data_IF_664581867366
#
_entry.id   IF_664581867366
#
_cell.length_a   1.000
_cell.length_b   1.000
_cell.length_c   1.000
_cell.angle_alpha   90.00
_cell.angle_beta   90.00
_cell.angle_gamma   90.00
#
_symmetry.space_group_name_H-M   'P 1'
#
loop_
_entity.id
_entity.type
_entity.pdbx_description
1 polymer ?
#
# COMPACT_ATOMS: atom_id res chain seq x y z
N UNK A 1 -12.54 -33.77 22.27
CA UNK A 1 -12.77 -32.51 22.11
C UNK A 1 -12.27 -31.50 20.27
N UNK A 2 -10.69 -31.79 20.18
CA UNK A 2 -10.84 -30.75 18.60
C UNK A 2 -10.95 -30.89 17.86
N UNK A 3 -11.66 -32.14 17.51
CA UNK A 3 -12.79 -32.25 16.28
C UNK A 3 -13.51 -31.72 15.45
N UNK A 4 -14.65 -31.74 17.52
CA UNK A 4 -16.03 -30.85 16.94
C UNK A 4 -15.62 -29.36 16.66
N UNK A 5 -14.50 -28.61 17.37
CA UNK A 5 -13.88 -27.18 16.95
C UNK A 5 -13.73 -27.36 15.72
N UNK A 6 -12.82 -28.40 15.26
CA UNK A 6 -12.48 -28.36 13.27
C UNK A 6 -13.25 -28.10 12.83
N UNK A 7 -14.44 -29.47 13.19
CA UNK A 7 -15.64 -29.10 12.44
C UNK A 7 -16.44 -28.04 12.21
N UNK A 8 -16.73 -27.41 13.75
CA UNK A 8 -17.62 -25.88 13.66
C UNK A 8 -16.88 -25.17 12.60
N UNK A 9 -15.27 -24.79 12.66
CA UNK A 9 -14.51 -23.73 12.04
C UNK A 9 -14.58 -24.30 10.46
N UNK A 10 -14.35 -25.55 10.11
CA UNK A 10 -14.58 -26.11 8.43
C UNK A 10 -16.40 -25.38 8.21
N UNK A 11 -17.21 -25.28 8.89
CA UNK A 11 -18.33 -24.79 8.18
C UNK A 11 -18.21 -23.53 8.21
N UNK A 12 -17.89 -22.83 9.22
CA UNK A 12 -18.37 -21.11 9.70
C UNK A 12 -16.88 -20.14 8.44
N UNK A 13 -15.46 -20.94 8.25
CA UNK A 13 -15.12 -20.78 6.93
C UNK A 13 -15.52 -19.86 5.94
N UNK A 14 -17.00 -20.77 5.51
CA UNK A 14 -17.59 -20.42 4.25
C UNK A 14 -18.72 -19.41 4.69
N UNK A 15 -19.34 -18.47 5.97
CA UNK A 15 -19.78 -17.64 6.76
C UNK A 15 -19.01 -16.37 6.70
N UNK A 16 -19.82 -15.21 6.25
CA UNK A 16 -19.11 -14.10 6.95
C UNK A 16 -19.43 -13.71 8.31
N UNK A 17 -18.20 -13.44 8.92
CA UNK A 17 -17.79 -13.03 10.09
C UNK A 17 -18.16 -12.23 10.96
N UNK A 18 -19.65 -12.25 11.25
CA UNK A 18 -20.11 -10.87 11.74
C UNK A 18 -20.37 -11.34 13.32
N UNK A 19 -20.61 -10.10 13.88
CA UNK A 19 -21.26 -10.07 15.23
C UNK A 19 -21.87 -11.16 15.84
N UNK A 20 -23.07 -11.09 14.94
CA UNK A 20 -23.87 -12.42 15.34
C UNK A 20 -23.94 -13.93 14.90
N UNK A 21 -22.83 -13.57 13.80
CA UNK A 21 -21.96 -15.18 12.86
C UNK A 21 -21.39 -15.98 14.09
N UNK A 22 -20.40 -14.70 14.64
CA UNK A 22 -19.44 -15.48 15.54
C UNK A 22 -19.99 -15.83 16.86
N UNK A 23 -21.20 -14.77 17.48
CA UNK A 23 -22.38 -15.48 18.55
C UNK A 23 -22.86 -16.94 18.43
N UNK A 24 -23.36 -16.72 16.83
CA UNK A 24 -23.77 -18.17 17.04
C UNK A 24 -23.17 -18.96 16.30
N UNK A 25 -22.08 -19.39 16.15
CA UNK A 25 -21.02 -20.62 16.55
C UNK A 25 -20.36 -20.22 17.30
N UNK A 26 -20.06 -19.39 18.60
CA UNK A 26 -20.17 -19.46 19.56
C UNK A 26 -21.04 -20.88 20.41
N UNK A 27 -22.21 -20.11 20.30
CA UNK A 27 -23.69 -20.63 20.65
C UNK A 27 -23.47 -22.18 20.49
N UNK A 28 -23.07 -22.36 18.54
CA UNK A 28 -22.99 -23.82 18.54
C UNK A 28 -22.37 -24.50 19.01
N UNK A 29 -21.34 -23.79 19.07
CA UNK A 29 -20.04 -24.64 19.74
C UNK A 29 -20.07 -25.51 21.40
N UNK A 30 -20.52 -24.33 22.12
CA UNK A 30 -21.21 -24.31 23.36
C UNK A 30 -22.16 -25.22 23.65
N UNK A 31 -23.18 -25.05 22.93
CA UNK A 31 -24.26 -26.66 22.68
C UNK A 31 -23.49 -27.79 22.01
N UNK A 32 -22.84 -27.96 21.48
CA UNK A 32 -22.12 -29.28 20.97
C UNK A 32 -21.40 -29.69 22.28
N UNK A 33 -20.32 -28.78 22.74
CA UNK A 33 -19.62 -28.96 24.05
C UNK A 33 -20.17 -29.51 25.03
N UNK A 34 -21.49 -29.13 25.28
CA UNK A 34 -22.32 -29.29 26.41
C UNK A 34 -22.53 -30.42 26.14
N UNK A 35 -22.90 -31.23 24.65
CA UNK A 35 -24.24 -32.49 24.54
C UNK A 35 -22.61 -33.75 24.57
N UNK A 36 -21.52 -33.22 24.07
CA UNK A 36 -20.42 -33.91 24.43
C UNK A 36 -20.37 -34.28 25.14
N UNK A 37 -19.86 -33.43 26.53
CA UNK A 37 -19.71 -33.37 27.88
C UNK A 37 -20.99 -34.44 28.41
N UNK A 38 -21.96 -34.43 27.97
CA UNK A 38 -23.52 -35.03 28.75
C UNK A 38 -23.16 -36.37 28.33
N UNK A 39 -22.63 -37.20 27.07
CA UNK A 39 -22.40 -38.20 26.57
C UNK A 39 -21.17 -38.95 27.52
N UNK A 40 -20.44 -38.42 27.37
CA UNK A 40 -18.72 -38.84 28.30
C UNK A 40 -18.73 -39.11 29.42
N UNK A 41 -19.95 -38.25 30.03
CA UNK A 41 -20.24 -38.78 31.70
C UNK A 41 -21.64 -39.82 31.94
N UNK A 42 -22.10 -40.01 30.32
CA UNK A 42 -22.96 -41.40 30.72
C UNK A 42 -22.24 -42.44 30.23
N UNK A 43 -20.96 -42.37 29.69
CA UNK A 43 -19.76 -43.74 29.53
C UNK A 43 -19.87 -44.10 28.24
N UNK A 44 -20.38 -43.14 27.51
CA UNK A 44 -20.31 -43.25 26.13
C UNK A 44 -18.58 -42.72 26.17
N UNK A 45 -18.12 -43.77 24.55
CA UNK A 45 -16.82 -43.42 24.36
C UNK A 45 -16.60 -42.24 23.60
N UNK A 46 -14.87 -41.69 23.24
CA UNK A 46 -15.03 -40.15 22.70
C UNK A 46 -15.12 -40.24 21.35
N UNK A 47 -15.09 -41.24 20.69
CA UNK A 47 -15.66 -41.62 19.23
C UNK A 47 -16.98 -41.62 19.17
N UNK A 48 -18.09 -42.31 20.13
CA UNK A 48 -19.10 -42.32 19.55
C UNK A 48 -20.25 -41.11 19.96
N UNK A 49 -19.44 -40.37 20.98
CA UNK A 49 -19.97 -39.04 21.56
C UNK A 49 -19.94 -38.22 20.32
N UNK A 50 -18.62 -37.71 19.28
CA UNK A 50 -18.30 -37.26 18.52
C UNK A 50 -19.48 -37.59 17.50
N UNK A 51 -19.36 -38.66 17.02
CA UNK A 51 -20.52 -39.14 16.29
C UNK A 51 -21.94 -39.00 16.46
N UNK A 52 -22.50 -38.93 17.92
CA UNK A 52 -23.72 -38.66 17.85
C UNK A 52 -24.07 -37.33 18.17
N UNK A 53 -22.75 -36.26 18.65
CA UNK A 53 -23.30 -35.02 17.98
C UNK A 53 -23.23 -34.52 16.91
N UNK A 54 -22.47 -34.70 15.99
CA UNK A 54 -22.39 -34.36 14.34
C UNK A 54 -23.81 -34.50 13.84
N UNK A 55 -24.57 -35.79 14.26
CA UNK A 55 -25.47 -36.33 13.99
C UNK A 55 -26.85 -35.90 14.17
N UNK A 56 -27.17 -35.41 15.41
CA UNK A 56 -27.78 -34.71 16.64
C UNK A 56 -28.13 -33.16 15.90
N UNK A 57 -27.02 -32.16 15.54
CA UNK A 57 -26.67 -31.18 15.28
C UNK A 57 -27.30 -30.76 13.70
N UNK A 58 -26.90 -32.11 12.79
CA UNK A 58 -27.15 -32.04 11.48
C UNK A 58 -26.30 -31.15 10.88
N UNK A 59 -26.99 -30.55 9.52
CA UNK A 59 -26.26 -30.29 8.55
C UNK A 59 -26.50 -28.56 8.90
N UNK A 60 -25.60 -28.00 9.72
CA UNK A 60 -25.20 -26.42 9.79
C UNK A 60 -25.15 -25.65 8.68
N UNK A 61 -24.79 -26.06 7.45
CA UNK A 61 -24.88 -25.35 6.00
C UNK A 61 -26.49 -25.38 6.26
N UNK A 62 -27.49 -26.26 6.66
CA UNK A 62 -28.50 -25.63 6.21
C UNK A 62 -29.39 -24.99 7.09
N UNK A 63 -29.08 -25.10 8.70
CA UNK A 63 -29.43 -23.93 9.16
C UNK A 63 -28.88 -22.68 8.63
N UNK A 64 -27.68 -22.40 8.19
CA UNK A 64 -27.06 -21.03 7.79
C UNK A 64 -27.80 -20.68 6.67
N UNK A 65 -28.18 -21.81 5.61
CA UNK A 65 -29.22 -21.60 4.79
C UNK A 65 -30.85 -21.04 4.79
N UNK A 66 -31.39 -21.07 5.88
CA UNK A 66 -32.99 -21.27 6.62
C UNK A 66 -32.89 -20.02 6.94
N UNK A 67 -31.44 -19.13 7.46
CA UNK A 67 -31.09 -17.92 7.85
C UNK A 67 -30.51 -17.05 7.25
N UNK A 68 -30.29 -17.38 5.60
CA UNK A 68 -30.02 -16.32 4.70
C UNK A 68 -29.19 -15.95 4.89
N UNK A 69 -27.78 -16.50 5.26
CA UNK A 69 -26.59 -15.85 5.72
C UNK A 69 -25.57 -16.73 4.53
N UNK A 70 -25.73 -17.77 4.04
CA UNK A 70 -25.59 -18.27 2.81
C UNK A 70 -25.52 -17.78 1.53
N UNK A 71 -26.75 -16.62 1.04
CA UNK A 71 -27.10 -16.26 0.16
C UNK A 71 -26.43 -14.74 0.43
N UNK A 72 -25.91 -13.86 1.38
CA UNK A 72 -25.48 -12.74 1.45
C UNK A 72 -23.98 -12.82 1.11
N UNK A 73 -23.17 -14.11 1.44
CA UNK A 73 -21.79 -14.80 1.11
C UNK A 73 -21.65 -14.75 -0.04
N UNK A 74 -22.42 -15.47 -0.65
CA UNK A 74 -22.84 -15.94 -2.54
C UNK A 74 -22.44 -14.89 -2.71
N UNK A 75 -23.54 -13.86 -3.24
CA UNK A 75 -23.53 -12.71 -3.76
C UNK A 75 -22.43 -11.93 -3.30
N UNK A 76 -22.00 -11.65 -2.51
CA UNK A 76 -21.06 -10.60 -2.01
C UNK A 76 -19.48 -11.25 -2.98
N UNK A 77 -19.50 -12.12 -2.73
CA UNK A 77 -18.15 -13.36 -3.32
C UNK A 77 -18.40 -13.13 -4.55
N UNK A 78 -19.78 -13.13 -5.64
CA UNK A 78 -19.93 -13.14 -6.88
C UNK A 78 -19.44 -11.55 -7.48
N UNK A 79 -19.41 -10.42 -6.95
CA UNK A 79 -19.37 -9.29 -6.58
C UNK A 79 -17.81 -8.39 -6.78
N UNK A 80 -17.20 -9.18 -5.54
CA UNK A 80 -16.20 -8.83 -5.30
C UNK A 80 -15.01 -10.24 -4.96
N UNK A 81 -13.93 -10.22 -5.31
CA UNK A 81 -12.98 -11.21 -5.10
C UNK A 81 -12.77 -11.10 -3.82
N UNK A 82 -12.45 -12.29 -3.06
CA UNK A 82 -11.69 -12.32 -1.51
C UNK A 82 -10.52 -12.76 -1.96
N UNK A 83 -9.42 -11.90 -1.28
CA UNK A 83 -8.08 -12.24 -1.30
C UNK A 83 -7.78 -13.43 -0.96
N UNK A 84 -7.05 -14.17 -1.17
CA UNK A 84 -6.29 -15.23 -0.45
C UNK A 84 -4.72 -15.35 -0.15
N UNK A 85 -4.31 -15.70 1.00
CA UNK A 85 -2.68 -15.68 1.46
C UNK A 85 -2.12 -15.25 0.76
N UNK A 86 -2.08 -16.30 -0.51
CA UNK A 86 -1.09 -16.75 -1.62
C UNK A 86 -1.12 -15.34 -2.66
N UNK A 87 -2.25 -14.59 -2.86
CA UNK A 87 -2.38 -13.20 -3.46
C UNK A 87 -1.75 -12.35 -2.84
N UNK A 88 -1.60 -11.98 -1.75
CA UNK A 88 -1.35 -10.89 -1.11
C UNK A 88 0.32 -11.06 -0.59
N UNK A 89 1.06 -12.27 -0.53
CA UNK A 89 2.59 -12.64 -0.81
C UNK A 89 2.67 -12.22 -1.62
N UNK A 90 2.38 -12.90 -3.24
CA UNK A 90 2.48 -12.25 -4.46
C UNK A 90 2.45 -11.37 -4.74
N UNK A 91 1.57 -10.10 -4.34
CA UNK A 91 1.36 -8.83 -4.15
C UNK A 91 2.66 -7.93 -3.63
N UNK A 92 2.82 -8.56 -2.16
CA UNK A 92 4.28 -7.84 -1.36
C UNK A 92 5.53 -7.96 -2.02
N UNK A 93 5.65 -9.15 -2.30
CA UNK A 93 6.78 -9.84 -2.91
C UNK A 93 7.32 -8.65 -4.43
N UNK A 94 6.23 -8.66 -5.19
CA UNK A 94 5.80 -8.12 -6.56
C UNK A 94 6.56 -6.30 -6.25
N UNK A 95 5.59 -6.21 -5.37
CA UNK A 95 5.52 -4.65 -4.84
C UNK A 95 7.52 -4.43 -3.98
N UNK A 96 7.80 -5.40 -3.56
CA UNK A 96 9.21 -5.17 -3.62
C UNK A 96 9.84 -5.22 -4.73
N UNK A 97 9.99 -5.94 -5.51
CA UNK A 97 11.09 -6.26 -6.29
C UNK A 97 10.90 -4.98 -7.56
N UNK A 98 9.08 -4.82 -7.84
CA UNK A 98 9.41 -3.49 -8.58
C UNK A 98 10.01 -1.99 -8.05
N UNK A 99 9.99 -2.58 -6.38
CA UNK A 99 10.81 -0.84 -5.97
C UNK A 99 12.27 -1.06 -5.93
N UNK A 100 12.97 -2.38 -5.81
CA UNK A 100 13.89 -2.18 -5.88
C UNK A 100 14.76 -2.32 -7.51
N UNK A 101 14.26 -2.57 -8.57
CA UNK A 101 14.13 -2.83 -9.53
C UNK A 101 13.88 -1.07 -10.62
N UNK A 102 13.19 -0.06 -9.57
CA UNK A 102 13.05 1.18 -10.26
C UNK A 102 14.17 1.86 -9.33
N UNK A 103 14.47 1.60 -8.08
CA UNK A 103 15.77 2.01 -7.59
C UNK A 103 16.88 2.15 -8.17
N UNK A 104 17.15 0.70 -8.78
CA UNK A 104 18.30 -0.13 -9.48
C UNK A 104 18.34 0.75 -10.98
N UNK A 105 17.27 1.18 -11.43
CA UNK A 105 16.48 2.51 -12.91
C UNK A 105 17.85 3.83 -12.75
N UNK A 106 16.84 3.78 -11.46
CA UNK A 106 17.49 5.15 -10.76
C UNK A 106 19.02 5.47 -10.62
N UNK A 107 19.77 4.07 -9.59
CA UNK A 107 20.92 4.65 -9.64
C UNK A 107 21.56 4.36 -11.24
N UNK A 108 21.37 3.36 -11.88
CA UNK A 108 21.71 3.28 -13.32
C UNK A 108 21.95 4.43 -13.43
N UNK A 109 21.31 5.32 -13.99
CA UNK A 109 21.28 6.45 -15.08
C UNK A 109 21.83 7.52 -14.01
N UNK A 110 22.33 7.55 -12.65
CA UNK A 110 22.46 8.25 -11.53
C UNK A 110 24.34 8.12 -11.94
N UNK A 111 25.03 6.85 -12.42
CA UNK A 111 25.98 6.15 -12.20
C UNK A 111 26.06 6.80 -13.58
N UNK A 112 25.19 6.48 -14.48
CA UNK A 112 25.97 6.83 -16.36
C UNK A 112 25.95 8.49 -16.12
N UNK A 113 25.58 9.58 -15.57
CA UNK A 113 25.42 10.61 -15.28
C UNK A 113 26.94 11.32 -14.46
N UNK A 114 26.99 10.11 -13.59
CA UNK A 114 28.41 9.98 -12.57
C UNK A 114 29.64 10.02 -13.20
N UNK A 115 29.54 8.78 -14.20
CA UNK A 115 30.47 8.08 -14.67
C UNK A 115 30.98 9.05 -15.86
N UNK A 116 29.75 9.78 -16.92
CA UNK A 116 30.66 10.92 -17.33
C UNK A 116 31.44 11.99 -17.45
N UNK A 117 30.70 12.63 -15.61
CA UNK A 117 30.78 13.66 -15.24
C UNK A 117 32.43 13.58 -15.04
N UNK A 118 32.82 11.80 -14.25
CA UNK A 118 34.11 11.70 -13.68
C UNK A 118 34.94 11.76 -15.26
N UNK A 119 34.69 10.76 -16.20
CA UNK A 119 35.44 11.11 -17.07
C UNK A 119 35.79 12.45 -17.97
N UNK A 120 34.63 13.04 -17.56
CA UNK A 120 35.14 14.43 -18.06
C UNK A 120 36.36 15.43 -16.93
N UNK A 121 36.02 15.14 -15.52
CA UNK A 121 37.24 15.30 -15.16
C UNK A 121 38.39 14.47 -15.22
N UNK A 122 38.53 13.61 -15.79
CA UNK A 122 39.98 12.91 -16.50
C UNK A 122 40.33 13.66 -17.50
N UNK A 123 40.39 14.27 -18.32
CA UNK A 123 40.35 14.80 -19.87
C UNK A 123 41.95 15.35 -19.85
N UNK A 124 42.39 15.54 -19.11
CA UNK A 124 43.35 15.93 -19.03
C UNK A 124 44.57 14.93 -19.15
N UNK A 125 44.38 13.91 -18.48
CA UNK A 125 45.00 12.42 -18.51
C UNK A 125 44.46 11.71 -20.22
N UNK A 126 43.46 11.83 -20.38
CA UNK A 126 42.62 10.88 -21.60
C UNK A 126 41.62 11.79 -22.56
N UNK A 127 42.36 12.03 -23.18
CA UNK A 127 41.95 13.10 -24.37
C UNK A 127 40.27 12.39 -25.08
N UNK A 128 40.45 10.78 -24.95
CA UNK A 128 39.14 10.59 -25.54
C UNK A 128 37.96 10.32 -24.70
N UNK A 129 38.70 10.63 -23.25
CA UNK A 129 37.29 10.73 -21.69
C UNK A 129 36.32 11.10 -21.88
N UNK A 130 36.10 12.11 -23.06
CA UNK A 130 34.68 12.99 -23.20
C UNK A 130 33.62 11.68 -23.58
N UNK A 131 34.33 11.78 -25.07
CA UNK A 131 33.46 10.55 -25.85
C UNK A 131 33.25 9.07 -25.39
N UNK A 132 34.36 8.49 -24.25
CA UNK A 132 33.76 7.04 -23.74
C UNK A 132 32.60 7.73 -22.83
N UNK A 133 32.86 8.76 -22.41
CA UNK A 133 31.72 8.92 -21.26
C UNK A 133 30.45 9.47 -21.78
N UNK A 134 30.33 9.74 -22.90
CA UNK A 134 29.08 9.94 -23.84
C UNK A 134 28.58 8.69 -24.02
N UNK A 135 28.91 7.38 -24.74
CA UNK A 135 28.62 6.16 -24.42
C UNK A 135 28.27 5.80 -23.48
N UNK A 136 29.13 6.14 -22.27
CA UNK A 136 28.79 5.26 -20.82
C UNK A 136 27.65 6.03 -20.53
N UNK A 137 27.20 7.21 -20.02
CA UNK A 137 25.90 7.65 -19.97
C UNK A 137 24.73 6.71 -20.98
N UNK A 138 24.94 6.85 -22.50
CA UNK A 138 24.03 6.45 -23.04
C UNK A 138 23.57 5.05 -22.69
N UNK A 139 24.61 4.09 -22.52
CA UNK A 139 24.59 2.54 -22.11
C UNK A 139 23.62 2.59 -20.67
N UNK A 140 24.18 2.90 -20.11
CA UNK A 140 23.18 3.17 -18.89
C UNK A 140 21.42 3.66 -18.11
N UNK A 141 21.85 4.98 -19.23
CA UNK A 141 20.65 5.10 -19.91
C UNK A 141 19.24 4.49 -20.34
N UNK A 142 19.87 3.42 -20.99
CA UNK A 142 19.10 2.72 -21.73
C UNK A 142 18.67 1.86 -20.60
N UNK A 143 19.40 1.44 -20.03
CA UNK A 143 19.44 0.09 -19.03
C UNK A 143 18.48 0.63 -18.01
N UNK A 144 18.61 2.05 -17.59
CA UNK A 144 17.72 2.91 -16.73
C UNK A 144 16.26 2.72 -17.13
N UNK A 145 16.30 3.22 -18.11
CA UNK A 145 14.46 3.31 -18.67
C UNK A 145 14.10 2.42 -19.10
N UNK A 146 14.85 1.12 -19.68
CA UNK A 146 14.64 -0.46 -19.84
C UNK A 146 13.59 -0.73 -18.57
N UNK A 147 14.49 -0.66 -17.23
CA UNK A 147 13.41 -1.36 -16.25
C UNK A 147 12.72 -0.36 -15.77
N UNK A 148 12.23 0.42 -15.97
CA UNK A 148 11.42 2.01 -15.53
C UNK A 148 10.00 1.45 -16.47
N UNK A 149 10.20 1.19 -18.08
CA UNK A 149 8.96 1.04 -18.42
C UNK A 149 8.81 -0.78 -18.18
N UNK A 150 9.56 -1.47 -18.15
CA UNK A 150 9.43 -2.89 -17.97
C UNK A 150 8.62 -3.48 -16.29
N UNK A 151 8.63 -2.68 -15.32
CA UNK A 151 8.19 -2.53 -14.12
C UNK A 151 7.04 -1.53 -14.02
N UNK A 152 7.24 -0.55 -14.97
CA UNK A 152 5.73 -0.10 -15.01
C UNK A 152 4.33 -0.81 -15.74
N UNK A 153 4.93 -1.36 -16.49
CA UNK A 153 4.46 -2.14 -16.76
C UNK A 153 3.68 -3.32 -16.61
N UNK A 154 4.27 -4.11 -15.66
CA UNK A 154 4.38 -5.31 -14.68
C UNK A 154 3.70 -4.43 -13.43
N UNK A 155 3.22 -2.95 -13.51
CA UNK A 155 2.44 -2.40 -12.26
C UNK A 155 0.93 -2.00 -12.57
N UNK A 156 1.22 -2.29 -14.09
CA UNK A 156 -0.31 -2.19 -14.56
C UNK A 156 -1.50 -3.41 -14.03
N UNK A 157 -0.64 -4.80 -13.86
CA UNK A 157 -1.21 -6.19 -13.63
C UNK A 157 -1.48 -5.79 -12.26
N UNK A 158 -0.80 -4.73 -11.54
CA UNK A 158 -0.84 -4.75 -9.85
C UNK A 158 -2.78 -3.92 -9.57
N UNK A 159 -3.63 -3.58 -11.05
CA UNK A 159 -4.57 -2.45 -10.29
C UNK A 159 -5.58 -3.19 -9.88
N UNK A 160 -5.85 -4.33 -10.04
CA UNK A 160 -6.47 -5.18 -9.22
C UNK A 160 -6.55 -4.90 -7.63
N UNK A 161 -5.40 -4.74 -6.90
CA UNK A 161 -5.22 -4.80 -5.48
C UNK A 161 -5.61 -3.62 -5.28
N UNK A 162 -5.99 -2.19 -6.25
CA UNK A 162 -6.56 -0.69 -5.99
C UNK A 162 -7.67 -0.89 -5.70
N UNK A 163 -8.02 -2.01 -6.18
CA UNK A 163 -10.24 -2.06 -6.03
C UNK A 163 -10.56 -2.19 -4.15
N UNK A 164 -11.45 -2.53 -3.94
CA UNK A 164 -12.07 -2.72 -2.87
C UNK A 164 -12.04 -4.73 -3.10
N UNK A 165 -11.44 -5.10 -2.02
CA UNK A 165 -11.63 -6.49 -1.72
C UNK A 165 -11.94 -7.02 -0.50
N UNK A 166 -12.57 -7.88 -0.25
CA UNK A 166 -12.66 -8.45 0.97
C UNK A 166 -11.64 -8.96 1.61
N UNK A 167 -11.12 -8.61 2.79
CA UNK A 167 -9.90 -9.51 3.13
C UNK A 167 -10.90 -9.56 4.84
N UNK A 168 -10.14 -10.90 5.16
CA UNK A 168 -10.32 -11.31 6.37
C UNK A 168 -9.93 -11.26 7.28
N UNK A 169 -10.65 -11.11 8.59
CA UNK A 169 -9.84 -10.52 9.94
C UNK A 169 -8.41 -11.14 11.11
N UNK A 170 -8.72 -12.54 10.23
CA UNK A 170 -7.50 -13.23 10.40
C UNK A 170 -6.32 -12.64 9.89
N UNK A 171 -6.31 -12.51 8.31
CA UNK A 171 -5.28 -12.22 7.68
C UNK A 171 -4.79 -10.56 7.85
N UNK A 172 -5.88 -9.93 7.88
CA UNK A 172 -5.48 -8.38 8.20
C UNK A 172 -5.02 -8.21 9.73
N UNK A 173 -5.27 -8.99 10.68
CA UNK A 173 -4.24 -8.99 12.06
C UNK A 173 -3.06 -8.99 11.78
N UNK A 174 -3.01 -10.44 10.73
CA UNK A 174 -1.27 -10.70 10.39
C UNK A 174 -0.58 -9.53 9.90
N UNK A 175 -1.25 -8.80 8.77
CA UNK A 175 -0.97 -7.83 8.00
C UNK A 175 -0.65 -6.44 8.76
N UNK A 176 -1.03 -6.51 9.87
CA UNK A 176 -1.06 -5.33 10.46
C UNK A 176 -0.19 -5.17 11.67
N UNK A 177 0.40 -6.75 11.70
CA UNK A 177 1.55 -7.10 12.60
C UNK A 177 2.86 -6.82 11.82
N UNK A 178 2.59 -7.55 10.41
CA UNK A 178 3.62 -7.16 9.64
C UNK A 178 3.69 -6.22 9.69
N UNK A 179 3.18 -4.90 9.07
CA UNK A 179 3.21 -3.55 8.61
C UNK A 179 3.89 -2.95 9.82
N UNK A 180 3.57 -3.16 11.32
CA UNK A 180 3.85 -2.66 11.96
C UNK A 180 5.37 -3.36 12.54
N UNK A 181 6.51 -4.42 12.49
CA UNK A 181 7.26 -4.92 12.25
C UNK A 181 7.58 -4.31 11.12
N UNK A 182 7.56 -4.38 9.97
CA UNK A 182 8.17 -3.46 8.57
C UNK A 182 8.42 -2.00 9.44
N UNK A 183 7.84 -1.35 9.67
CA UNK A 183 7.84 0.27 10.44
C UNK A 183 9.07 0.33 10.51
N UNK A 184 10.01 -1.07 11.41
CA UNK A 184 11.49 -0.36 12.05
C UNK A 184 12.30 -0.72 10.63
N UNK A 185 11.98 -1.40 9.89
CA UNK A 185 12.92 -1.77 8.79
C UNK A 185 12.64 -0.69 7.77
N UNK A 186 11.86 -0.08 7.48
CA UNK A 186 11.53 1.61 6.66
C UNK A 186 12.15 2.34 7.46
N UNK A 187 12.17 2.97 8.73
CA UNK A 187 13.03 3.75 9.72
C UNK A 187 14.34 3.15 9.07
N UNK A 188 15.11 1.87 9.28
CA UNK A 188 16.47 2.02 8.96
C UNK A 188 17.06 2.46 7.34
N UNK A 189 15.87 1.71 6.77
CA UNK A 189 16.31 1.87 4.99
C UNK A 189 16.41 3.80 5.09
N UNK A 190 15.58 4.31 5.51
CA UNK A 190 15.43 5.83 5.70
C UNK A 190 16.65 6.41 6.11
N UNK A 191 17.20 6.30 7.50
CA UNK A 191 18.38 6.93 7.76
C UNK A 191 19.54 6.30 7.49
N UNK A 192 19.93 4.71 6.65
CA UNK A 192 21.00 4.48 5.78
C UNK A 192 20.76 5.33 4.50
N UNK A 193 20.03 5.67 3.54
CA UNK A 193 19.65 6.45 2.67
C UNK A 193 19.95 7.41 2.74
N UNK A 194 19.49 8.24 3.67
CA UNK A 194 19.37 10.08 4.37
C UNK A 194 21.25 10.25 4.93
N UNK A 195 21.93 9.10 5.62
CA UNK A 195 22.83 9.31 5.91
C UNK A 195 24.12 9.10 4.42
N UNK A 196 23.83 8.03 3.43
CA UNK A 196 24.45 8.19 2.44
C UNK A 196 24.54 9.13 1.37
N UNK A 197 23.50 10.02 1.38
CA UNK A 197 22.87 11.20 0.38
C UNK A 197 23.77 12.34 1.15
N UNK A 198 23.64 12.52 2.83
CA UNK A 198 24.74 13.42 3.48
C UNK A 198 26.25 13.04 3.06
N UNK A 199 26.86 11.71 3.09
CA UNK A 199 28.12 11.51 3.03
C UNK A 199 28.31 11.50 1.55
N UNK A 200 27.31 11.52 1.12
CA UNK A 200 28.40 11.37 -0.65
C UNK A 200 28.38 12.78 -0.77
N UNK A 201 28.76 13.96 0.04
CA UNK A 201 29.26 15.23 -0.29
C UNK A 201 30.76 15.35 -0.08
N UNK A 202 30.92 13.93 1.16
CA UNK A 202 32.43 13.40 1.28
C UNK A 202 33.18 13.69 -0.03
N UNK A 203 32.85 12.84 -0.74
CA UNK A 203 34.06 12.45 -2.38
C UNK A 203 34.24 14.01 -2.94
N UNK A 204 33.14 14.65 -3.23
CA UNK A 204 33.16 16.25 -4.16
C UNK A 204 34.14 17.12 -3.21
N UNK A 205 33.91 17.23 -1.62
CA UNK A 205 34.12 17.57 -0.83
C UNK A 205 35.93 17.69 -1.16
N UNK A 206 36.31 16.24 -0.84
CA UNK A 206 38.07 15.44 -1.30
C UNK A 206 38.36 16.66 -2.49
N UNK A 207 37.55 16.42 -2.85
CA UNK A 207 38.46 16.95 -4.83
C UNK A 207 38.54 18.28 -5.07
N UNK A 208 37.76 19.10 -3.74
CA UNK A 208 37.62 20.44 -3.49
C UNK A 208 38.90 21.17 -3.26
N UNK A 209 39.09 20.46 -2.07
CA UNK A 209 39.59 20.66 -0.74
C UNK A 209 41.13 20.11 -1.21
N UNK A 210 41.60 19.15 -1.99
CA UNK A 210 42.60 18.57 -2.52
C UNK A 210 43.02 17.83 -3.21
N UNK A 211 43.97 17.43 -3.74
CA UNK A 211 44.59 17.76 -5.72
C UNK A 211 44.23 15.82 -5.30
N UNK A 212 44.14 14.91 -4.47
CA UNK A 212 44.00 13.75 -4.44
C UNK A 212 43.32 12.96 -5.87
N UNK A 213 41.84 13.25 -5.90
CA UNK A 213 41.20 13.35 -7.08
C UNK A 213 40.42 15.01 -7.45
N UNK A 214 40.79 14.44 -8.90
CA UNK A 214 39.75 15.71 -9.87
C UNK A 214 38.40 16.23 -9.13
N UNK A 215 38.08 17.30 -9.16
CA UNK A 215 36.88 17.61 -8.67
C UNK A 215 35.36 17.08 -9.04
N UNK A 216 35.35 16.81 -10.54
CA UNK A 216 34.45 15.86 -11.55
C UNK A 216 34.74 14.78 -11.12
N UNK A 217 35.62 14.07 -10.69
CA UNK A 217 35.14 12.74 -10.23
C UNK A 217 34.62 12.21 -8.87
N UNK A 218 35.17 13.50 -7.89
CA UNK A 218 34.54 13.40 -6.54
C UNK A 218 32.36 13.52 -6.92
N UNK A 219 32.50 14.99 -7.64
CA UNK A 219 30.89 15.11 -8.25
C UNK A 219 30.27 13.65 -8.53
N UNK A 220 31.03 12.54 -10.10
CA UNK A 220 30.65 11.45 -10.00
C UNK A 220 30.92 10.53 -9.64
N UNK A 221 31.49 10.51 -7.99
CA UNK A 221 31.22 9.57 -6.87
C UNK A 221 29.73 10.09 -5.91
N UNK A 222 29.90 11.12 -6.00
CA UNK A 222 28.63 11.35 -5.28
C UNK A 222 27.12 11.09 -5.90
N UNK A 223 26.85 11.26 -6.85
CA UNK A 223 25.81 10.94 -7.84
C UNK A 223 26.02 9.49 -7.76
N UNK A 224 26.65 8.69 -7.59
CA UNK A 224 26.92 6.66 -7.30
C UNK A 224 26.06 6.39 -5.65
N UNK A 225 26.47 7.48 -4.78
CA UNK A 225 26.43 7.32 -3.19
C UNK A 225 24.99 7.94 -3.21
N UNK A 226 24.50 8.93 -3.52
CA UNK A 226 22.59 9.39 -3.86
C UNK A 226 21.87 8.28 -4.74
N UNK A 227 22.31 7.67 -5.37
CA UNK A 227 21.96 6.46 -6.09
C UNK A 227 21.60 5.13 -5.44
N UNK A 228 22.38 4.62 -4.63
CA UNK A 228 22.74 3.47 -3.58
C UNK A 228 21.47 3.81 -2.38
N UNK A 229 21.58 5.34 -2.32
CA UNK A 229 20.62 5.97 -0.97
C UNK A 229 18.86 5.56 -1.66
N UNK A 230 18.60 6.22 -2.97
CA UNK A 230 17.51 6.01 -3.73
C UNK A 230 17.06 4.44 -3.60
N UNK A 231 17.67 3.31 -3.87
CA UNK A 231 17.81 1.99 -3.91
C UNK A 231 17.31 1.54 -2.22
N UNK A 232 17.48 1.84 -1.64
CA UNK A 232 17.09 2.24 -0.12
C UNK A 232 15.63 2.64 0.30
N UNK A 233 15.52 3.67 -0.50
CA UNK A 233 14.17 4.10 -0.06
C UNK A 233 13.45 4.06 -1.31
N UNK A 234 13.78 2.93 -2.65
CA UNK A 234 12.56 2.88 -2.97
C UNK A 234 12.57 1.38 -2.80
N UNK A 235 12.79 0.71 -2.40
CA UNK A 235 12.53 -0.55 -2.08
C UNK A 235 12.30 -0.78 -0.63
N UNK A 236 12.33 0.16 0.22
CA UNK A 236 11.74 0.04 1.31
C UNK A 236 10.15 0.68 1.52
N UNK A 237 10.30 1.54 0.79
CA UNK A 237 9.04 2.77 0.71
C UNK A 237 7.74 1.93 -0.37
N UNK A 238 8.41 0.52 -1.39
CA UNK A 238 7.29 0.47 -1.92
C UNK A 238 6.64 -1.00 -1.16
N UNK A 239 7.35 -1.39 -0.44
CA UNK A 239 6.93 -2.80 0.36
C UNK A 239 6.20 -2.45 1.38
N UNK A 240 6.26 -0.89 2.20
CA UNK A 240 5.51 -0.38 3.03
C UNK A 240 4.25 0.54 2.19
N UNK A 241 4.19 0.63 1.45
CA UNK A 241 3.85 1.11 0.23
C UNK A 241 2.14 -0.44 -0.08
N UNK A 242 3.07 -1.51 -0.45
CA UNK A 242 2.00 -2.48 -0.34
C UNK A 242 1.29 -2.64 0.55
N UNK A 243 1.62 -3.12 1.58
CA UNK A 243 1.02 -3.15 3.42
C UNK A 243 -0.17 -2.24 3.04
N UNK A 244 0.00 -0.51 2.98
CA UNK A 244 -1.07 0.07 3.12
C UNK A 244 -2.11 0.00 1.99
N UNK A 245 -1.67 -0.29 0.77
CA UNK A 245 -3.21 -0.62 -0.17
C UNK A 245 -3.68 -1.75 0.33
N UNK A 246 -2.72 -2.73 0.92
CA UNK A 246 -3.57 -3.59 1.19
C UNK A 246 -4.56 -3.36 2.45
N UNK A 247 -4.00 -3.09 3.28
CA UNK A 247 -5.33 -2.56 4.40
C UNK A 247 -6.13 -1.71 4.45
N UNK A 248 -5.98 -0.49 3.09
CA UNK A 248 -6.82 0.47 2.85
C UNK A 248 -7.83 -0.32 2.08
N UNK A 249 -7.46 -1.09 0.77
CA UNK A 249 -8.55 -1.54 0.02
C UNK A 249 -9.45 -3.10 0.02
N UNK A 250 -8.68 -3.46 1.24
CA UNK A 250 -9.19 -4.92 1.91
C UNK A 250 -10.24 -4.37 3.16
N UNK A 251 -11.15 -4.67 2.55
CA UNK A 251 -12.93 -4.17 4.07
C UNK A 251 -13.07 -5.23 4.35
N UNK A 252 -13.60 -4.86 5.52
CA UNK A 252 -13.81 -6.10 5.92
C UNK A 252 -15.25 -6.73 6.06
N UNK A 253 -15.51 -7.65 6.06
CA UNK A 253 -16.81 -8.62 5.29
C UNK A 253 -18.06 -8.20 5.76
N UNK A 254 -18.08 -7.55 7.18
CA UNK A 254 -19.16 -7.28 8.08
C UNK A 254 -19.70 -5.61 7.79
N UNK A 255 -18.65 -5.28 7.12
CA UNK A 255 -18.95 -3.93 7.29
C UNK A 255 -18.65 -3.28 5.66
N UNK A 256 -18.83 -4.57 4.56
CA UNK A 256 -18.05 -3.93 3.24
C UNK A 256 -18.89 -3.08 2.44
N UNK A 257 -20.23 -3.12 2.64
CA UNK A 257 -21.29 -2.65 2.00
C UNK A 257 -20.59 -1.05 2.41
N UNK A 258 -20.64 -0.66 3.33
CA UNK A 258 -20.92 0.40 4.02
C UNK A 258 -19.39 0.99 3.83
N UNK A 259 -18.21 0.32 3.86
CA UNK A 259 -16.90 0.77 3.80
C UNK A 259 -16.64 1.29 2.40
N UNK A 260 -17.40 0.57 1.10
CA UNK A 260 -17.55 0.76 -0.16
C UNK A 260 -18.30 1.92 -0.82
N UNK A 261 -19.84 1.90 -0.25
CA UNK A 261 -20.12 3.34 -0.30
C UNK A 261 -20.14 4.37 0.50
N UNK A 262 -18.81 4.32 1.10
CA UNK A 262 -18.59 5.63 2.07
C UNK A 262 -17.60 5.76 1.07
N UNK A 263 -16.48 4.86 0.53
CA UNK A 263 -15.38 5.11 0.16
C UNK A 263 -16.44 6.11 -1.65
N UNK A 264 -16.64 5.70 -1.57
CA UNK A 264 -17.33 5.96 -3.18
C UNK A 264 -18.23 7.33 -3.26
N UNK A 265 -18.32 7.97 -1.88
CA UNK A 265 -18.92 8.93 -1.44
C UNK A 265 -17.87 9.73 -1.04
N UNK A 266 -16.97 9.31 -0.51
CA UNK A 266 -15.32 10.02 -0.09
C UNK A 266 -15.05 10.59 -1.63
N UNK A 267 -14.67 9.67 -2.11
CA UNK A 267 -14.49 10.07 -3.95
C UNK A 267 -15.25 11.05 -4.31
N UNK A 268 -16.58 10.96 -4.21
CA UNK A 268 -17.51 12.29 -5.21
C UNK A 268 -17.02 13.35 -4.54
N UNK A 269 -17.14 13.48 -3.26
CA UNK A 269 -16.40 14.70 -2.77
C UNK A 269 -15.03 15.55 -3.31
N UNK A 270 -14.02 14.47 -3.09
CA UNK A 270 -12.96 14.58 -3.29
C UNK A 270 -12.73 15.66 -4.78
N UNK A 271 -13.93 14.49 -5.51
CA UNK A 271 -13.84 14.81 -7.05
C UNK A 271 -14.46 16.39 -7.36
N UNK A 272 -15.40 16.93 -6.75
CA UNK A 272 -16.29 17.88 -6.56
C UNK A 272 -15.02 18.93 -6.10
N UNK A 273 -14.36 18.78 -4.97
CA UNK A 273 -13.36 19.65 -4.50
C UNK A 273 -11.92 20.11 -5.31
N UNK A 274 -11.69 18.99 -5.84
CA UNK A 274 -10.49 19.20 -6.64
C UNK A 274 -10.68 19.33 -8.11
N UNK A 275 -12.08 19.28 -8.69
CA UNK A 275 -12.41 19.22 -10.18
C UNK A 275 -13.27 20.40 -10.50
N UNK A 276 -14.02 20.81 -9.83
CA UNK A 276 -14.85 22.04 -9.46
C UNK A 276 -14.68 23.47 -8.16
N UNK A 277 -14.29 23.12 -7.43
CA UNK A 277 -14.02 23.84 -5.99
C UNK A 277 -12.89 24.65 -6.60
N UNK A 278 -11.90 24.05 -6.70
CA UNK A 278 -10.49 24.81 -6.91
C UNK A 278 -10.35 25.47 -8.35
N UNK A 279 -10.85 25.00 -9.29
CA UNK A 279 -11.08 25.94 -10.50
C UNK A 279 -11.94 27.20 -10.53
N UNK A 280 -13.15 27.06 -9.63
CA UNK A 280 -13.77 28.18 -9.18
C UNK A 280 -13.13 29.25 -8.29
N UNK A 281 -12.52 28.69 -6.88
CA UNK A 281 -11.55 29.61 -6.32
C UNK A 281 -10.45 30.33 -7.40
N UNK A 282 -10.00 29.55 -8.18
CA UNK A 282 -8.95 30.19 -9.14
C UNK A 282 -9.76 31.33 -9.66
N UNK A 283 -10.74 31.19 -10.38
CA UNK A 283 -11.46 31.58 -11.11
C UNK A 283 -12.20 32.90 -9.90
N UNK A 284 -12.26 32.98 -9.19
CA UNK A 284 -13.09 34.33 -8.19
C UNK A 284 -11.46 34.95 -7.68
N UNK A 285 -10.21 34.32 -7.59
CA UNK A 285 -8.72 34.85 -7.34
C UNK A 285 -8.48 35.78 -8.36
N UNK A 286 -8.74 35.10 -10.21
CA UNK A 286 -8.59 36.49 -11.32
C UNK A 286 -9.39 37.42 -11.05
N UNK A 287 -10.73 36.74 -11.28
CA UNK A 287 -11.75 37.85 -11.45
C UNK A 287 -11.35 39.56 -10.33
N UNK A 288 -11.79 38.99 -8.77
CA UNK A 288 -11.35 39.62 -7.92
C UNK A 288 -10.06 40.81 -8.11
N UNK A 289 -8.93 39.97 -8.80
CA UNK A 289 -7.66 40.61 -8.82
C UNK A 289 -7.65 41.55 -9.85
N UNK A 290 -8.61 41.44 -11.44
CA UNK A 290 -8.80 42.05 -12.07
C UNK A 290 -9.31 43.19 -11.98
N UNK A 291 -10.75 43.04 -10.92
CA UNK A 291 -11.82 43.92 -11.42
C UNK A 291 -11.66 45.13 -10.25
N UNK A 292 -11.11 44.22 -8.94
CA UNK A 292 -10.85 45.19 -8.26
C UNK A 292 -9.49 46.05 -8.76
N UNK A 293 -8.16 45.30 -9.12
CA UNK A 293 -7.12 46.04 -9.77
C UNK A 293 -6.14 46.77 -8.29
N UNK A 294 -5.04 47.62 -8.70
CA UNK A 294 -5.09 47.99 -7.68
C UNK A 294 -3.58 47.23 -6.88
N UNK A 295 -4.04 47.79 -5.40
CA UNK A 295 -2.67 47.34 -4.34
C UNK A 295 -3.53 45.67 -3.82
N UNK A 296 -4.85 45.28 -4.92
CA UNK A 296 -5.08 44.43 -4.18
C UNK A 296 -4.78 42.83 -4.41
N UNK A 297 -4.16 42.94 -5.95
CA UNK A 297 -3.29 42.15 -6.00
C UNK A 297 -2.18 41.33 -5.14
N UNK A 298 -1.56 42.11 -4.22
CA UNK A 298 -0.69 42.27 -2.92
C UNK A 298 -1.31 41.33 -2.04
N UNK A 299 -2.52 41.11 -2.06
CA UNK A 299 -3.10 40.42 -0.28
C UNK A 299 -4.47 39.18 -1.29
N UNK A 300 -4.85 39.65 -2.68
CA UNK A 300 -5.55 38.20 -3.27
C UNK A 300 -5.26 37.31 -2.80
N UNK A 301 -4.32 36.76 -2.24
CA UNK A 301 -3.60 35.60 -1.71
C UNK A 301 -4.65 35.04 -0.94
N UNK A 302 -4.98 35.72 -0.17
CA UNK A 302 -5.89 35.95 1.17
C UNK A 302 -6.97 34.44 0.78
N UNK A 303 -7.48 34.85 -0.82
CA UNK A 303 -8.31 34.31 -1.42
C UNK A 303 -8.39 32.54 -1.13
N UNK A 304 -7.24 32.31 -1.09
CA UNK A 304 -6.59 30.79 -1.39
C UNK A 304 -6.65 30.33 0.25
N UNK A 305 -6.65 31.17 1.28
CA UNK A 305 -6.38 30.67 2.48
C UNK A 305 -7.83 30.76 3.22
N UNK A 306 -8.68 31.45 2.69
CA UNK A 306 -10.04 31.26 3.01
C UNK A 306 -10.90 29.84 2.31
N UNK A 307 -10.25 29.78 1.07
CA UNK A 307 -10.63 28.77 0.25
C UNK A 307 -10.43 27.04 0.82
N UNK A 308 -9.07 27.51 1.54
CA UNK A 308 -8.33 25.89 2.21
C UNK A 308 -9.40 26.31 3.08
N UNK A 309 -10.02 26.84 3.98
CA UNK A 309 -10.70 27.20 5.08
C UNK A 309 -12.30 26.35 4.87
N UNK A 310 -12.94 26.89 3.58
CA UNK A 310 -14.18 26.41 3.58
C UNK A 310 -13.91 25.34 3.06
N UNK A 311 -13.22 24.73 1.97
CA UNK A 311 -13.03 23.27 1.59
C UNK A 311 -12.68 22.37 2.68
N UNK A 312 -12.53 22.62 4.27
CA UNK A 312 -12.74 21.67 5.46
C UNK A 312 -14.05 21.85 6.37
N UNK A 313 -15.09 22.71 5.82
CA UNK A 313 -16.46 23.27 6.29
C UNK A 313 -17.20 22.45 5.52
N UNK A 314 -16.81 22.36 3.88
CA UNK A 314 -17.67 21.65 3.16
C UNK A 314 -17.53 19.82 3.37
N UNK A 315 -16.10 19.57 2.66
CA UNK A 315 -15.95 18.34 3.73
C UNK A 315 -16.91 17.83 4.52
N UNK A 316 -16.87 18.44 6.05
CA UNK A 316 -17.36 18.13 6.97
C UNK A 316 -18.92 17.87 7.08
N UNK A 317 -19.74 19.09 6.77
CA UNK A 317 -21.12 19.32 5.75
C UNK A 317 -21.69 17.84 4.97
N UNK A 318 -20.76 17.64 4.54
CA UNK A 318 -21.20 16.46 3.71
C UNK A 318 -20.85 15.52 3.95
N UNK A 319 -20.20 14.88 5.08
CA UNK A 319 -20.19 13.91 5.67
C UNK A 319 -21.00 13.66 6.93
N UNK A 320 -21.96 14.68 7.41
CA UNK A 320 -23.03 15.04 8.36
C UNK A 320 -24.40 14.70 8.08
N UNK A 321 -24.52 15.17 6.39
CA UNK A 321 -25.77 14.98 5.61
C UNK A 321 -26.66 13.82 5.25
N UNK A 322 -25.69 12.97 5.55
CA UNK A 322 -26.25 11.38 4.68
C UNK A 322 -26.38 10.46 5.94
N UNK A 323 -25.77 10.39 7.44
CA UNK A 323 -26.34 10.12 8.59
C UNK A 323 -28.07 10.41 8.96
#
# INVERSE_FOLDING_TARGET
MKIIKDYVDQVFKTVPLTEETNQLRTDILANMEDKYNELIDAGASEHEAIGVVIAEFGNIEELLEEMGISRLSKERREQYPTMEEEGIDYFLQTKGTIGLRIGLGVLSILAGVGGLIALLGLQNFFQAAPLIGLVFLLAFLVVGIALFILEGMRAADLKAYHKPFVLLPDLREHLEEQQKAYKKSLAISIVLGVSLCILSLTPMLLGAMTNLIPVLVGVGLMLILIGTGVVCFTYSGNVYNAYTILLTNGKNPNSFEEEVKAEARRKRIDYIIEEIYWPIIVVIYFAASFLIGGSFWAWSWVIFVLGGALEGTIKSIFDTWDK
#
